data_IF_758580024460
#
_entry.id   IF_758580024460
#
_cell.length_a   1.000
_cell.length_b   1.000
_cell.length_c   1.000
_cell.angle_alpha   90.00
_cell.angle_beta   90.00
_cell.angle_gamma   90.00
#
_symmetry.space_group_name_H-M   'P 1'
#
loop_
_entity.id
_entity.type
_entity.pdbx_description
1 polymer ?
#
# COMPACT_ATOMS: atom_id res chain seq x y z
N UNK A 1 24.07 -33.67 4.20
CA UNK A 1 22.86 -33.18 3.94
C UNK A 1 22.49 -31.58 3.77
N UNK A 2 22.61 -30.54 4.78
CA UNK A 2 22.57 -29.50 4.54
C UNK A 2 22.67 -28.90 3.20
N UNK A 3 23.90 -29.06 2.70
CA UNK A 3 24.20 -28.57 1.55
C UNK A 3 23.32 -29.12 0.33
N UNK A 4 23.47 -30.10 0.41
CA UNK A 4 22.31 -31.31 -0.59
C UNK A 4 20.82 -30.51 -0.86
N UNK A 5 20.39 -30.17 0.15
CA UNK A 5 18.99 -29.65 0.07
C UNK A 5 19.04 -28.18 -0.16
N UNK A 6 19.78 -27.59 0.10
CA UNK A 6 20.07 -25.86 -0.40
C UNK A 6 20.15 -25.82 -1.72
N UNK A 7 21.14 -26.79 -2.57
CA UNK A 7 21.42 -27.71 -3.85
C UNK A 7 19.58 -27.74 -4.82
N UNK A 8 19.13 -28.76 -4.41
CA UNK A 8 17.69 -29.07 -4.35
C UNK A 8 17.11 -28.10 -4.79
N UNK A 9 16.69 -27.13 -3.78
CA UNK A 9 15.95 -25.97 -3.54
C UNK A 9 16.02 -25.45 -4.83
N UNK A 10 17.61 -24.57 -5.07
CA UNK A 10 18.03 -24.34 -5.78
C UNK A 10 17.42 -24.26 -7.04
N UNK A 11 17.73 -25.49 -7.64
CA UNK A 11 17.53 -26.33 -8.82
C UNK A 11 15.83 -26.50 -9.41
N UNK A 12 15.45 -26.73 -8.05
CA UNK A 12 13.68 -26.55 -8.16
C UNK A 12 12.99 -25.71 -8.61
N UNK A 13 13.62 -24.22 -8.19
CA UNK A 13 13.21 -22.82 -8.71
C UNK A 13 13.90 -22.46 -9.74
N UNK A 14 14.90 -22.77 -10.25
CA UNK A 14 15.66 -22.87 -11.63
C UNK A 14 14.68 -23.72 -12.72
N UNK A 15 14.12 -24.65 -12.35
CA UNK A 15 13.55 -25.96 -13.38
C UNK A 15 12.33 -24.69 -13.62
N UNK A 16 11.83 -24.12 -12.59
CA UNK A 16 10.24 -23.88 -12.23
C UNK A 16 9.93 -23.06 -14.04
N UNK A 17 9.71 -23.43 -14.91
CA UNK A 17 9.40 -22.58 -15.58
C UNK A 17 8.10 -21.28 -15.98
N UNK A 18 7.35 -22.02 -14.92
CA UNK A 18 6.13 -21.04 -14.24
C UNK A 18 6.45 -19.88 -13.76
N UNK A 19 7.51 -19.99 -12.91
CA UNK A 19 8.05 -19.02 -12.07
C UNK A 19 8.53 -17.86 -13.36
N UNK A 20 9.09 -18.26 -14.52
CA UNK A 20 9.25 -16.94 -15.69
C UNK A 20 8.18 -16.40 -16.29
N UNK A 21 7.09 -17.15 -15.88
CA UNK A 21 5.79 -16.02 -16.96
C UNK A 21 5.61 -14.81 -15.86
N UNK A 22 5.38 -14.34 -16.81
CA UNK A 22 5.14 -12.45 -16.37
C UNK A 22 3.96 -12.22 -15.39
N UNK A 23 2.88 -12.71 -15.72
CA UNK A 23 1.53 -13.17 -15.12
C UNK A 23 1.29 -14.26 -13.57
N UNK A 24 2.48 -14.90 -14.05
CA UNK A 24 3.08 -15.86 -12.54
C UNK A 24 3.34 -14.94 -11.03
N UNK A 25 3.02 -13.46 -11.60
CA UNK A 25 3.61 -12.84 -10.24
C UNK A 25 3.47 -13.60 -8.83
N UNK A 26 2.43 -13.75 -8.67
CA UNK A 26 2.12 -14.08 -6.62
C UNK A 26 3.30 -15.10 -6.50
N UNK A 27 3.06 -16.11 -7.64
CA UNK A 27 4.15 -17.60 -7.37
C UNK A 27 5.58 -16.93 -7.40
N UNK A 28 6.02 -15.96 -8.07
CA UNK A 28 7.28 -15.61 -8.32
C UNK A 28 7.43 -14.81 -7.17
N UNK A 29 6.87 -14.19 -6.67
CA UNK A 29 7.13 -13.43 -5.31
C UNK A 29 7.20 -14.20 -3.99
N UNK A 30 6.58 -15.54 -3.89
CA UNK A 30 6.85 -16.33 -2.99
C UNK A 30 8.00 -17.07 -3.12
N UNK A 31 8.25 -17.25 -4.40
CA UNK A 31 10.05 -18.21 -4.82
C UNK A 31 11.08 -16.66 -4.28
N UNK A 32 10.89 -15.38 -4.37
CA UNK A 32 11.94 -14.44 -3.97
C UNK A 32 12.09 -14.62 -2.50
N UNK A 33 11.20 -14.29 -2.05
CA UNK A 33 10.92 -14.70 -0.48
C UNK A 33 11.22 -16.17 -0.01
N UNK A 34 11.27 -17.24 -0.67
CA UNK A 34 11.91 -18.38 -0.03
C UNK A 34 13.65 -18.25 -0.41
N UNK A 35 13.97 -17.83 -1.29
CA UNK A 35 14.92 -17.89 -1.60
C UNK A 35 16.36 -16.57 -0.59
N UNK A 36 15.26 -15.49 -0.44
CA UNK A 36 15.86 -14.58 0.71
C UNK A 36 15.92 -15.75 1.93
N UNK A 37 14.35 -15.92 2.79
CA UNK A 37 14.56 -16.52 4.20
C UNK A 37 15.17 -17.61 4.03
N UNK A 38 15.33 -18.83 2.92
CA UNK A 38 14.97 -20.12 3.36
C UNK A 38 16.23 -20.63 2.49
N UNK A 39 16.60 -19.81 1.84
CA UNK A 39 18.43 -19.82 1.19
C UNK A 39 19.65 -19.40 1.99
N UNK A 40 19.22 -18.08 1.21
CA UNK A 40 20.26 -16.61 1.82
C UNK A 40 21.15 -16.90 2.89
N UNK A 41 19.71 -16.68 3.75
CA UNK A 41 19.76 -16.31 5.46
C UNK A 41 20.25 -17.71 5.88
N UNK A 42 19.63 -18.57 5.42
CA UNK A 42 20.48 -20.39 5.81
C UNK A 42 21.93 -20.34 5.64
N UNK A 43 22.39 -19.76 4.61
CA UNK A 43 23.79 -20.25 4.06
C UNK A 43 24.52 -19.24 4.80
N UNK A 44 23.98 -17.78 4.80
CA UNK A 44 24.66 -17.29 5.80
C UNK A 44 24.79 -17.53 7.20
N UNK A 45 24.36 -18.01 8.21
CA UNK A 45 24.19 -18.47 9.16
C UNK A 45 24.78 -19.93 9.27
N UNK A 46 24.96 -20.52 8.39
CA UNK A 46 26.07 -21.84 8.43
C UNK A 46 27.74 -21.33 7.93
N UNK A 47 28.07 -20.00 7.30
CA UNK A 47 28.79 -19.56 7.13
C UNK A 47 29.43 -18.92 8.22
N UNK A 48 28.88 -18.76 9.57
CA UNK A 48 29.73 -18.37 10.27
C UNK A 48 30.15 -19.39 11.20
N UNK A 49 30.13 -20.49 10.74
CA UNK A 49 30.49 -21.70 12.02
C UNK A 49 31.11 -23.13 11.12
N UNK A 50 31.88 -23.15 9.86
CA UNK A 50 31.89 -24.29 8.78
C UNK A 50 33.08 -24.12 8.10
N UNK A 51 33.72 -25.64 7.71
CA UNK A 51 35.17 -25.65 6.79
C UNK A 51 34.76 -25.80 5.20
N UNK A 52 33.23 -25.35 5.22
CA UNK A 52 33.06 -25.64 3.43
C UNK A 52 32.22 -24.29 3.29
N UNK A 53 33.41 -23.44 3.25
CA UNK A 53 33.22 -22.02 2.87
C UNK A 53 32.70 -21.84 1.13
N UNK A 54 33.48 -22.36 0.69
CA UNK A 54 33.67 -22.47 -0.67
C UNK A 54 32.35 -22.79 -1.35
N UNK A 55 31.62 -24.19 -1.01
CA UNK A 55 31.00 -24.98 -1.60
C UNK A 55 29.26 -23.61 -1.18
N UNK A 56 29.30 -22.92 -0.22
CA UNK A 56 28.19 -22.62 0.76
C UNK A 56 27.95 -21.11 -0.70
N UNK A 57 29.45 -20.42 -0.47
CA UNK A 57 29.64 -19.14 -1.44
C UNK A 57 29.37 -19.85 -2.84
N UNK A 58 29.78 -20.33 -3.66
CA UNK A 58 28.88 -21.03 -4.71
C UNK A 58 27.54 -21.45 -4.60
N UNK A 59 26.85 -21.97 -3.93
CA UNK A 59 25.20 -22.19 -3.49
C UNK A 59 24.87 -20.47 -3.49
N UNK A 60 24.95 -20.00 -2.86
CA UNK A 60 24.41 -18.51 -2.62
C UNK A 60 25.09 -17.51 -3.69
N UNK A 61 25.35 -17.67 -4.69
CA UNK A 61 25.90 -17.51 -5.86
C UNK A 61 24.88 -17.45 -6.68
N UNK A 62 24.59 -18.90 -6.80
CA UNK A 62 23.89 -19.67 -7.63
C UNK A 62 22.02 -18.99 -7.07
N UNK A 63 21.87 -18.91 -5.86
CA UNK A 63 20.56 -18.73 -5.98
C UNK A 63 19.80 -17.04 -5.75
N UNK A 64 21.54 -16.04 -5.84
CA UNK A 64 21.12 -14.85 -5.92
C UNK A 64 21.10 -14.18 -7.64
N UNK A 65 21.46 -15.29 -8.41
CA UNK A 65 21.42 -15.80 -9.67
C UNK A 65 20.12 -15.88 -10.16
N UNK A 66 19.10 -17.11 -9.34
CA UNK A 66 18.02 -17.09 -10.01
C UNK A 66 17.18 -15.89 -9.93
N UNK A 67 17.09 -15.52 -8.20
CA UNK A 67 16.64 -14.68 -7.73
C UNK A 67 16.79 -13.21 -8.99
N UNK A 68 17.70 -12.90 -9.12
CA UNK A 68 17.79 -11.97 -10.25
C UNK A 68 17.66 -12.02 -11.27
N UNK A 69 17.27 -12.96 -11.90
CA UNK A 69 16.53 -13.08 -13.20
C UNK A 69 14.88 -13.00 -13.01
N UNK A 70 14.13 -13.60 -11.70
CA UNK A 70 12.82 -13.25 -11.43
C UNK A 70 12.92 -12.12 -11.20
N UNK A 71 13.58 -10.97 -10.36
CA UNK A 71 13.32 -9.98 -10.06
C UNK A 71 13.31 -9.09 -10.98
N UNK A 72 14.17 -9.27 -12.35
CA UNK A 72 14.00 -8.61 -13.46
C UNK A 72 12.95 -8.99 -14.61
N UNK A 73 12.31 -10.25 -13.95
CA UNK A 73 10.53 -10.01 -14.67
C UNK A 73 9.73 -9.33 -14.36
N UNK A 74 10.33 -9.02 -12.85
CA UNK A 74 9.25 -8.23 -12.04
C UNK A 74 9.10 -6.49 -12.61
N UNK A 75 10.49 -6.59 -12.74
CA UNK A 75 11.05 -5.16 -12.51
C UNK A 75 10.37 -4.53 -14.26
N UNK A 76 10.83 -5.39 -15.44
CA UNK A 76 9.91 -5.36 -16.69
C UNK A 76 8.16 -5.27 -16.82
N UNK A 77 8.08 -6.09 -15.93
CA UNK A 77 6.34 -6.15 -15.62
C UNK A 77 5.93 -4.34 -15.24
N UNK A 78 6.69 -4.27 -14.03
CA UNK A 78 6.06 -2.95 -13.64
C UNK A 78 6.09 -1.69 -14.39
N UNK A 79 7.66 -1.77 -14.72
CA UNK A 79 7.88 -0.75 -15.56
C UNK A 79 6.86 -0.76 -16.97
N UNK A 80 6.04 -2.03 -17.71
CA UNK A 80 5.14 -1.94 -18.79
C UNK A 80 3.61 -1.52 -18.22
N UNK A 81 3.76 -2.10 -16.58
CA UNK A 81 2.20 -1.63 -16.07
C UNK A 81 2.34 0.18 -15.86
N UNK A 82 3.26 0.90 -15.45
CA UNK A 82 3.33 2.27 -15.20
C UNK A 82 3.21 2.76 -16.58
N UNK A 83 3.79 2.59 -17.32
CA UNK A 83 3.78 2.96 -19.08
C UNK A 83 1.95 2.95 -19.28
N UNK A 84 1.60 1.99 -19.04
CA UNK A 84 0.07 1.57 -19.49
C UNK A 84 -1.06 2.62 -18.53
N UNK A 85 -0.93 2.78 -17.41
CA UNK A 85 -1.30 3.41 -16.39
C UNK A 85 -1.09 5.24 -16.97
N UNK A 86 0.34 5.66 -17.50
CA UNK A 86 0.85 6.84 -17.96
C UNK A 86 -0.28 7.06 -19.28
N UNK A 87 -0.32 6.24 -19.95
CA UNK A 87 -1.43 6.27 -21.40
C UNK A 87 -2.91 5.91 -20.80
N UNK A 88 -3.41 5.82 -19.53
CA UNK A 88 -4.57 5.68 -19.56
C UNK A 88 -5.27 4.70 -19.76
N UNK A 89 -4.83 3.53 -19.74
CA UNK A 89 -5.16 2.20 -19.95
C UNK A 89 -5.66 1.55 -19.11
N UNK A 90 -5.29 1.55 -17.76
CA UNK A 90 -6.13 1.20 -16.37
C UNK A 90 -6.14 2.28 -15.84
N UNK A 91 -7.87 2.23 -16.02
CA UNK A 91 -8.34 3.04 -14.81
C UNK A 91 -10.14 2.49 -14.78
N UNK A 92 -10.36 2.83 -13.62
CA UNK A 92 -11.80 2.05 -13.65
C UNK A 92 -12.03 0.49 -13.02
N UNK A 93 -12.57 0.44 -14.18
CA UNK A 93 -12.96 -1.19 -14.14
C UNK A 93 -11.50 -2.09 -14.82
N UNK A 94 -10.91 -0.96 -15.83
CA UNK A 94 -9.78 -1.73 -16.70
C UNK A 94 -8.50 -2.34 -15.43
N UNK A 95 -8.53 -1.13 -14.67
CA UNK A 95 -7.25 -1.11 -13.50
C UNK A 95 -7.74 -2.49 -12.66
N UNK A 96 -9.27 -2.63 -12.47
CA UNK A 96 -9.37 -3.91 -11.55
C UNK A 96 -8.75 -5.34 -12.36
N UNK A 97 -9.43 -5.55 -13.90
CA UNK A 97 -9.18 -5.96 -14.19
C UNK A 97 -7.91 -6.81 -14.32
N UNK A 98 -7.12 -5.92 -14.57
CA UNK A 98 -5.42 -5.79 -14.69
C UNK A 98 -4.89 -6.23 -13.28
N UNK A 99 -5.54 -6.25 -12.01
CA UNK A 99 -5.20 -6.63 -10.70
C UNK A 99 -5.78 -7.67 -10.90
N UNK A 100 -6.79 -8.42 -11.41
CA UNK A 100 -7.37 -9.37 -11.76
C UNK A 100 -6.13 -10.83 -12.04
N UNK A 101 -5.68 -10.42 -12.89
CA UNK A 101 -4.96 -10.90 -14.23
C UNK A 101 -3.54 -11.83 -13.02
N UNK A 102 -3.22 -11.24 -12.28
CA UNK A 102 -2.46 -11.76 -11.34
C UNK A 102 -2.90 -11.92 -10.28
N UNK A 103 -4.07 -12.25 -9.61
CA UNK A 103 -4.47 -12.56 -8.59
C UNK A 103 -5.89 -13.45 -8.43
N UNK A 104 -6.62 -13.92 -9.47
CA UNK A 104 -7.93 -14.45 -10.06
C UNK A 104 -7.97 -15.42 -9.05
N UNK A 105 -6.67 -16.28 -8.50
CA UNK A 105 -6.82 -17.92 -7.83
C UNK A 105 -6.11 -18.12 -6.60
N UNK A 106 -5.94 -16.82 -5.91
CA UNK A 106 -5.51 -17.29 -4.33
C UNK A 106 -7.12 -16.98 -3.29
N UNK A 107 -6.84 -18.09 -2.78
CA UNK A 107 -7.86 -18.60 -1.70
C UNK A 107 -7.94 -17.20 -0.54
N UNK A 108 -8.79 -16.53 -0.71
CA UNK A 108 -9.26 -16.06 1.32
C UNK A 108 -7.91 -15.79 1.92
N UNK A 109 -7.63 -13.88 1.52
CA UNK A 109 -6.75 -13.85 2.33
C UNK A 109 -7.77 -12.98 3.22
N UNK A 110 -8.89 -12.74 3.17
CA UNK A 110 -9.67 -12.08 3.85
C UNK A 110 -9.33 -12.11 5.59
N UNK A 111 -8.64 -13.24 5.77
CA UNK A 111 -7.76 -13.77 7.11
C UNK A 111 -6.56 -13.59 7.66
N UNK A 112 -5.47 -13.10 7.16
CA UNK A 112 -4.16 -12.43 6.81
C UNK A 112 -3.99 -11.05 7.93
N UNK A 113 -3.87 -11.44 9.14
CA UNK A 113 -3.10 -9.94 9.34
C UNK A 113 -1.56 -9.60 9.11
N UNK A 114 -1.86 -8.74 8.18
CA UNK A 114 -0.42 -8.41 7.92
C UNK A 114 -0.10 -7.75 6.35
N UNK A 115 0.99 -7.42 5.49
CA UNK A 115 1.25 -7.40 4.21
C UNK A 115 1.19 -8.80 4.01
N UNK A 116 0.49 -8.94 2.79
CA UNK A 116 0.95 -9.83 1.80
C UNK A 116 1.19 -9.74 0.22
N UNK A 117 1.47 -10.40 -1.03
CA UNK A 117 1.68 -10.07 -2.18
C UNK A 117 1.08 -9.03 -2.86
N UNK A 118 -0.13 -9.15 -2.61
CA UNK A 118 -1.04 -8.04 -2.97
C UNK A 118 -0.21 -6.47 -2.49
N UNK A 119 0.14 -6.16 -1.65
CA UNK A 119 0.73 -5.35 -1.53
C UNK A 119 2.27 -4.91 -1.88
N UNK A 120 3.02 -5.71 -1.69
CA UNK A 120 4.11 -6.04 -2.69
C UNK A 120 3.74 -5.39 -4.15
N UNK A 121 2.94 -5.96 -4.96
CA UNK A 121 2.53 -5.57 -6.22
C UNK A 121 2.17 -4.51 -6.71
N UNK A 122 1.19 -4.16 -5.28
CA UNK A 122 0.34 -2.60 -5.29
C UNK A 122 1.71 -1.24 -5.15
N UNK A 123 2.66 -1.93 -4.08
CA UNK A 123 3.86 -0.67 -4.26
C UNK A 123 5.10 -0.80 -5.44
N UNK A 124 4.80 -1.87 -5.83
CA UNK A 124 6.06 -2.07 -7.10
C UNK A 124 5.58 -1.24 -7.94
N UNK A 125 3.99 -1.74 -8.45
CA UNK A 125 3.49 -0.73 -9.15
C UNK A 125 3.56 0.90 -9.21
N UNK A 126 3.29 1.44 -7.91
CA UNK A 126 3.42 3.08 -8.32
C UNK A 126 4.52 3.59 -8.56
N UNK A 127 5.84 2.79 -8.05
CA UNK A 127 6.94 3.49 -8.07
C UNK A 127 8.21 2.84 -8.15
N UNK A 128 9.35 2.50 -8.66
CA UNK A 128 10.76 2.19 -8.53
C UNK A 128 11.26 3.00 -7.77
N UNK A 129 11.06 4.07 -6.95
CA UNK A 129 11.64 4.70 -6.38
C UNK A 129 12.18 4.37 -4.86
N UNK A 130 13.46 4.83 -4.31
CA UNK A 130 13.88 4.54 -3.01
C UNK A 130 12.51 5.43 -2.28
N UNK A 131 12.55 4.71 -0.85
CA UNK A 131 11.45 5.60 0.45
C UNK A 131 12.34 6.87 0.68
N UNK A 132 11.97 7.87 1.05
CA UNK A 132 12.61 9.07 1.66
C UNK A 132 12.92 8.87 3.04
N UNK A 133 13.85 8.97 4.31
CA UNK A 133 13.75 9.08 5.28
C UNK A 133 13.12 10.67 5.44
N UNK A 134 12.52 10.66 6.50
CA UNK A 134 11.81 11.94 7.04
C UNK A 134 12.13 12.71 7.43
N UNK A 135 12.25 14.34 7.45
CA UNK A 135 13.30 15.16 7.13
C UNK A 135 12.38 16.26 8.57
N UNK A 136 11.50 16.10 8.97
CA UNK A 136 10.99 16.80 10.11
C UNK A 136 10.60 15.78 11.36
N UNK A 137 10.64 16.69 12.64
CA UNK A 137 10.08 15.85 13.76
C UNK A 137 8.77 15.31 13.49
N UNK A 138 8.17 14.65 14.41
CA UNK A 138 6.71 14.80 14.52
C UNK A 138 6.38 14.92 15.99
N UNK A 139 5.40 15.53 15.95
CA UNK A 139 4.62 16.30 17.65
C UNK A 139 4.70 14.28 17.88
N UNK A 140 4.25 14.70 19.43
CA UNK A 140 4.03 13.70 20.00
C UNK A 140 2.89 12.87 19.61
N UNK A 141 1.93 13.15 19.41
CA UNK A 141 0.11 12.84 18.88
C UNK A 141 0.30 12.45 17.29
N UNK A 142 1.14 12.63 16.72
CA UNK A 142 1.74 12.30 15.48
C UNK A 142 2.19 10.74 15.50
N UNK A 143 1.28 9.53 14.84
CA UNK A 143 2.01 7.96 14.68
C UNK A 143 2.86 8.09 13.31
N UNK A 144 3.64 7.34 13.68
CA UNK A 144 4.71 6.76 12.48
C UNK A 144 4.41 5.90 11.23
N UNK A 145 4.37 6.77 10.15
CA UNK A 145 4.38 5.86 9.04
C UNK A 145 4.23 4.50 8.74
N UNK A 146 3.09 4.11 8.28
CA UNK A 146 2.80 2.51 7.79
C UNK A 146 1.59 2.69 6.82
N UNK A 147 2.13 1.64 6.09
CA UNK A 147 1.08 1.37 5.11
C UNK A 147 -0.21 1.35 4.52
N UNK A 148 -1.30 1.68 4.56
CA UNK A 148 -2.37 0.98 4.50
C UNK A 148 -2.56 -0.47 3.31
N UNK A 149 -3.01 -1.37 4.28
CA UNK A 149 -2.36 -2.97 3.29
C UNK A 149 -3.80 -2.92 1.96
N UNK A 150 -3.10 -2.82 0.87
CA UNK A 150 -3.75 -2.98 -0.43
C UNK A 150 -5.28 -3.36 -0.51
N UNK A 151 -5.89 -4.86 -0.04
CA UNK A 151 -7.26 -4.79 0.36
C UNK A 151 -8.00 -3.84 1.24
N UNK A 152 -6.98 -2.98 2.14
CA UNK A 152 -8.60 -1.85 2.80
C UNK A 152 -8.36 -1.05 1.59
N UNK A 153 -7.44 -0.51 1.05
CA UNK A 153 -7.62 0.30 -0.18
C UNK A 153 -8.67 -0.11 -1.07
N UNK A 154 -8.63 -1.53 -1.27
CA UNK A 154 -9.52 -2.25 -2.42
C UNK A 154 -11.31 -1.80 -1.75
N UNK A 155 -11.26 -2.09 -0.28
CA UNK A 155 -12.45 -2.27 0.30
C UNK A 155 -12.94 -0.52 0.06
N UNK A 156 -12.03 0.09 0.50
CA UNK A 156 -12.72 1.68 0.94
C UNK A 156 -12.95 2.43 -0.37
N UNK A 157 -12.30 1.93 -1.62
CA UNK A 157 -12.66 2.14 -2.70
C UNK A 157 -14.37 1.61 -3.36
N UNK A 158 -14.90 0.53 -2.76
CA UNK A 158 -15.95 0.02 -2.93
C UNK A 158 -17.24 0.81 -2.40
N UNK A 159 -16.57 0.64 -0.79
CA UNK A 159 -17.74 1.05 0.12
C UNK A 159 -18.11 2.61 -0.20
N UNK A 160 -16.99 3.11 -0.11
CA UNK A 160 -17.25 4.36 -0.50
C UNK A 160 -18.14 4.57 -1.74
N UNK A 161 -18.41 4.19 -2.44
CA UNK A 161 -19.17 4.30 -3.78
C UNK A 161 -18.76 5.56 -4.58
N UNK A 162 -17.82 5.80 -4.84
CA UNK A 162 -17.52 7.72 -5.10
C UNK A 162 -18.27 7.74 -6.72
N UNK A 163 -18.84 8.99 -6.84
CA UNK A 163 -19.64 9.38 -7.72
C UNK A 163 -18.33 10.68 -8.51
N UNK A 164 -19.22 11.75 -9.61
CA UNK A 164 -17.81 11.92 -10.57
C UNK A 164 -17.49 13.81 -9.64
N UNK A 165 -18.84 13.84 -8.97
CA UNK A 165 -18.81 14.96 -7.71
C UNK A 165 -17.96 15.28 -6.63
N UNK A 166 -17.74 13.50 -6.14
CA UNK A 166 -17.03 13.16 -5.15
C UNK A 166 -15.09 13.47 -4.99
N UNK A 167 -15.23 13.84 -3.72
CA UNK A 167 -13.74 14.22 -3.63
C UNK A 167 -13.27 13.73 -2.58
N UNK A 168 -12.56 12.48 -2.50
CA UNK A 168 -11.45 11.83 -1.57
C UNK A 168 -10.76 12.50 -0.73
N UNK A 169 -10.07 12.08 0.40
CA UNK A 169 -9.33 12.96 0.80
C UNK A 169 -8.76 12.24 2.12
N UNK A 170 -6.92 12.04 1.90
CA UNK A 170 -6.60 10.83 2.59
C UNK A 170 -5.77 11.88 3.45
N UNK A 171 -5.83 11.31 5.15
CA UNK A 171 -5.39 12.26 5.99
C UNK A 171 -3.80 11.78 6.78
N UNK A 172 -3.05 12.14 6.43
CA UNK A 172 -1.76 11.69 7.18
C UNK A 172 -1.56 10.61 5.75
N UNK A 173 -1.62 11.04 4.38
CA UNK A 173 -1.34 10.30 3.19
C UNK A 173 0.13 9.89 2.53
N UNK A 174 0.87 10.12 4.06
CA UNK A 174 2.43 9.57 3.68
C UNK A 174 3.26 9.69 2.33
N UNK A 175 3.10 8.22 1.92
CA UNK A 175 3.93 8.02 0.29
C UNK A 175 2.86 8.17 -0.77
N UNK A 176 1.70 8.52 -0.63
CA UNK A 176 0.16 8.67 -1.21
C UNK A 176 -0.18 7.81 -1.93
N UNK A 177 0.25 6.46 -1.88
CA UNK A 177 -0.56 4.87 -1.96
C UNK A 177 -1.94 4.94 -2.32
N UNK A 178 -2.73 5.89 -1.29
CA UNK A 178 -3.96 5.60 -1.30
C UNK A 178 -5.01 6.52 -1.91
N UNK A 179 -4.29 8.35 -2.08
CA UNK A 179 -5.05 8.74 -3.08
C UNK A 179 -4.89 8.22 -4.57
N UNK A 180 -3.66 7.64 -4.64
CA UNK A 180 -3.03 7.04 -6.07
C UNK A 180 -4.04 6.02 -6.48
N UNK A 181 -4.03 4.87 -5.76
CA UNK A 181 -5.30 3.76 -6.20
C UNK A 181 -6.35 3.97 -6.13
N UNK A 182 -7.01 4.81 -5.27
CA UNK A 182 -8.27 5.38 -5.05
C UNK A 182 -8.51 5.94 -6.56
N UNK A 183 -7.54 6.59 -7.24
CA UNK A 183 -7.93 7.67 -8.04
C UNK A 183 -8.43 6.25 -9.45
N UNK A 184 -6.73 5.47 -9.51
CA UNK A 184 -7.05 4.56 -10.25
C UNK A 184 -8.00 3.52 -10.28
N UNK A 185 -8.54 3.29 -9.11
CA UNK A 185 -9.84 2.25 -9.12
C UNK A 185 -11.43 3.01 -9.72
N UNK A 186 -11.64 4.43 -9.14
CA UNK A 186 -12.65 5.00 -9.39
C UNK A 186 -12.92 5.88 -10.40
N UNK A 187 -11.48 6.95 -10.39
CA UNK A 187 -11.62 7.60 -11.31
C UNK A 187 -12.16 9.35 -11.16
N UNK A 188 -12.29 9.05 -9.80
CA UNK A 188 -12.49 10.66 -8.77
C UNK A 188 -11.59 11.66 -8.40
N UNK A 189 -11.83 12.43 -8.24
CA UNK A 189 -10.33 13.29 -7.24
C UNK A 189 -10.64 12.44 -6.13
N UNK A 190 -9.12 12.74 -6.01
CA UNK A 190 -8.27 12.57 -4.58
C UNK A 190 -7.34 13.64 -4.02
N UNK A 191 -7.45 13.53 -2.89
CA UNK A 191 -6.12 14.50 -2.60
C UNK A 191 -5.54 14.11 -1.07
N UNK A 192 -3.95 14.14 -1.26
CA UNK A 192 -3.41 13.88 -0.13
C UNK A 192 -2.57 14.57 0.81
N UNK A 193 -3.07 15.07 2.28
CA UNK A 193 -2.61 15.77 3.12
C UNK A 193 -1.66 15.15 4.13
N UNK A 194 -0.41 15.94 3.86
CA UNK A 194 1.19 15.10 4.54
C UNK A 194 1.13 16.10 5.25
N UNK A 195 2.27 15.78 6.39
CA UNK A 195 2.96 16.81 7.21
C UNK A 195 4.36 16.97 6.39
N UNK A 196 4.83 15.51 6.32
CA UNK A 196 6.42 15.35 5.94
C UNK A 196 6.50 15.86 4.64
N UNK A 197 7.15 16.97 4.20
CA UNK A 197 7.68 17.59 3.03
C UNK A 197 8.52 16.22 1.73
N UNK A 198 9.17 14.99 2.94
CA UNK A 198 9.78 14.22 1.84
C UNK A 198 8.91 13.49 1.42
N UNK A 199 7.87 12.99 2.31
CA UNK A 199 7.01 11.81 2.08
C UNK A 199 6.17 12.64 0.64
N UNK A 200 5.35 14.03 1.23
CA UNK A 200 4.92 14.44 -0.26
C UNK A 200 5.53 14.76 -1.05
N UNK A 201 6.99 15.17 -1.57
CA UNK A 201 7.67 15.15 -2.54
C UNK A 201 7.92 13.66 -3.16
N UNK A 202 7.78 12.90 -2.79
CA UNK A 202 7.84 11.45 -3.32
C UNK A 202 6.65 10.95 -3.94
N UNK A 203 5.24 11.40 -3.51
CA UNK A 203 3.99 10.90 -3.89
C UNK A 203 3.89 12.00 -5.11
N UNK A 204 4.29 13.22 -5.18
CA UNK A 204 4.28 14.24 -6.29
C UNK A 204 4.91 13.61 -7.31
N UNK A 205 6.03 13.39 -7.08
CA UNK A 205 6.72 12.30 -8.20
C UNK A 205 6.21 11.04 -8.63
N UNK A 206 5.47 10.29 -7.76
CA UNK A 206 4.67 9.30 -8.64
C UNK A 206 3.61 9.97 -9.27
N UNK A 207 2.75 10.70 -9.30
CA UNK A 207 1.78 11.26 -9.85
C UNK A 207 2.24 11.92 -11.11
N UNK A 208 3.18 12.60 -11.16
CA UNK A 208 4.06 12.86 -12.02
C UNK A 208 4.27 12.17 -13.12
N UNK A 209 4.53 10.97 -12.63
CA UNK A 209 5.34 9.93 -13.30
C UNK A 209 4.00 8.66 -14.25
N UNK A 210 3.12 8.81 -13.17
CA UNK A 210 2.16 8.15 -13.69
C UNK A 210 0.93 8.66 -14.71
N UNK A 211 1.07 10.07 -14.81
CA UNK A 211 0.31 11.04 -14.99
C UNK A 211 -0.83 11.27 -14.79
N UNK A 212 -1.52 11.53 -13.26
CA UNK A 212 -2.82 11.36 -13.04
C UNK A 212 -3.20 12.58 -12.35
N UNK A 213 -3.49 13.72 -13.15
CA UNK A 213 -3.79 14.98 -13.01
C UNK A 213 -5.28 15.28 -11.97
N UNK A 214 -5.68 14.22 -11.57
CA UNK A 214 -6.74 14.50 -10.80
C UNK A 214 -6.81 14.04 -8.70
N UNK A 215 -4.91 13.62 -8.74
CA UNK A 215 -4.53 13.61 -7.93
C UNK A 215 -3.98 14.56 -7.05
N UNK A 216 -3.80 15.49 -6.27
CA UNK A 216 -3.08 16.00 -5.42
C UNK A 216 -2.69 15.71 -4.61
N UNK A 217 -1.65 16.14 -3.94
CA UNK A 217 -0.76 16.37 -2.64
C UNK A 217 -0.58 17.43 -2.24
N UNK A 218 -0.75 17.82 -0.39
CA UNK A 218 -0.76 18.90 -0.08
C UNK A 218 -0.10 19.01 0.92
N UNK A 219 1.08 19.67 0.94
CA UNK A 219 2.26 19.69 2.30
C UNK A 219 1.52 20.96 3.54
N UNK A 220 0.98 20.06 4.33
CA UNK A 220 0.12 21.15 5.17
C UNK A 220 -0.14 20.15 6.24
N UNK A 221 0.08 20.60 7.79
CA UNK A 221 -0.26 20.19 9.16
C UNK A 221 -2.09 20.11 8.80
N UNK A 222 -2.50 18.95 9.03
CA UNK A 222 -4.07 18.27 8.79
C UNK A 222 -4.72 19.13 9.16
N UNK A 223 -4.48 19.77 11.04
CA UNK A 223 -5.55 20.93 11.55
C UNK A 223 -5.38 22.68 11.07
N UNK A 224 -4.64 22.36 9.43
CA UNK A 224 -4.86 23.65 8.50
C UNK A 224 -5.20 23.09 7.09
N UNK A 225 -5.39 21.94 6.77
CA UNK A 225 -5.67 22.22 5.54
C UNK A 225 -6.86 22.96 5.20
N UNK A 226 -7.45 22.64 4.43
CA UNK A 226 -8.38 22.98 3.40
C UNK A 226 -9.72 21.97 2.79
N UNK A 227 -10.70 21.89 3.48
CA UNK A 227 -11.07 20.47 3.26
C UNK A 227 -12.58 20.73 3.07
N UNK A 228 -12.68 22.38 2.06
CA UNK A 228 -14.43 22.67 1.81
C UNK A 228 -14.84 21.66 0.33
N UNK A 229 -13.79 21.08 -0.13
CA UNK A 229 -14.36 20.38 -1.06
C UNK A 229 -14.67 18.55 -0.55
N UNK A 230 -13.90 18.16 0.23
CA UNK A 230 -13.98 17.12 0.86
C UNK A 230 -15.45 16.41 0.77
N UNK A 231 -15.70 15.41 0.50
CA UNK A 231 -16.99 14.33 0.30
C UNK A 231 -16.80 13.28 1.42
N UNK A 232 -15.84 12.74 1.02
CA UNK A 232 -15.26 11.60 1.78
C UNK A 232 -13.39 11.49 2.32
N UNK A 233 -13.56 10.97 3.53
CA UNK A 233 -12.21 11.28 4.12
C UNK A 233 -11.93 10.00 4.83
N UNK A 234 -10.41 9.61 4.58
CA UNK A 234 -10.12 8.44 5.20
C UNK A 234 -8.43 8.92 6.34
N UNK A 235 -8.42 8.19 7.73
CA UNK A 235 -7.59 7.95 7.96
C UNK A 235 -7.26 7.00 8.25
N UNK A 236 -5.47 6.22 8.59
CA UNK A 236 -5.04 5.23 9.01
C UNK A 236 -4.05 5.56 10.49
N UNK A 237 -5.16 5.95 11.57
CA UNK A 237 -4.79 6.41 12.87
C UNK A 237 -3.48 7.63 12.32
N UNK A 238 -3.19 8.61 11.34
CA UNK A 238 -2.12 9.19 11.34
C UNK A 238 -1.66 9.84 12.74
N UNK A 239 -2.86 9.93 13.57
CA UNK A 239 -3.00 10.95 14.92
C UNK A 239 -3.78 10.81 15.91
N UNK A 240 -3.43 11.19 16.99
CA UNK A 240 -4.39 11.03 18.05
C UNK A 240 -4.59 12.00 18.61
N UNK A 241 -5.04 12.33 19.80
CA UNK A 241 -5.26 13.19 21.14
C UNK A 241 -5.95 14.53 20.42
N UNK A 242 -5.11 15.57 20.99
CA UNK A 242 -5.96 17.30 20.41
C UNK A 242 -5.61 17.23 19.05
N UNK A 243 -4.59 16.77 18.38
CA UNK A 243 -4.77 16.57 16.83
C UNK A 243 -5.90 16.06 16.08
N UNK A 244 -6.13 14.57 16.53
CA UNK A 244 -7.20 14.08 16.03
C UNK A 244 -8.69 15.03 16.24
N UNK A 245 -9.15 15.20 17.45
CA UNK A 245 -10.17 16.00 17.90
C UNK A 245 -10.35 17.33 16.91
N UNK A 246 -9.35 18.31 17.32
CA UNK A 246 -8.71 19.14 16.14
C UNK A 246 -9.73 19.27 14.91
N UNK A 247 -9.05 18.30 13.84
CA UNK A 247 -9.26 17.47 12.57
C UNK A 247 -10.68 17.41 12.76
N UNK A 248 -11.13 16.51 13.55
CA UNK A 248 -12.95 15.96 13.58
C UNK A 248 -13.14 17.56 13.81
N UNK A 249 -13.41 17.87 14.43
CA UNK A 249 -14.22 19.71 14.92
C UNK A 249 -14.45 20.46 13.62
N UNK A 250 -12.70 20.33 12.65
CA UNK A 250 -13.44 20.81 11.31
C UNK A 250 -14.08 19.92 10.63
N UNK A 251 -14.00 18.70 10.35
CA UNK A 251 -14.61 17.78 9.37
C UNK A 251 -16.09 18.20 9.88
N UNK A 252 -16.57 18.33 10.97
CA UNK A 252 -17.77 18.22 12.22
C UNK A 252 -18.45 19.78 11.19
N UNK A 253 -17.54 20.57 11.43
CA UNK A 253 -18.15 22.06 10.41
C UNK A 253 -18.10 21.82 8.84
N UNK A 254 -17.73 20.98 8.54
CA UNK A 254 -18.36 20.96 6.89
C UNK A 254 -19.21 19.83 6.64
N UNK A 255 -19.39 19.01 7.61
CA UNK A 255 -20.83 18.36 7.21
C UNK A 255 -22.05 18.67 7.62
N UNK A 256 -21.65 20.27 8.58
CA UNK A 256 -22.81 20.48 8.53
C UNK A 256 -23.40 21.28 7.12
N UNK A 257 -22.63 21.60 6.04
CA UNK A 257 -22.55 22.12 4.87
C UNK A 257 -23.00 20.79 3.56
N UNK A 258 -22.73 19.97 3.95
CA UNK A 258 -23.40 18.20 2.96
C UNK A 258 -22.56 17.06 4.13
N UNK A 259 -23.45 16.25 3.16
CA UNK A 259 -23.65 14.88 4.12
C UNK A 259 -21.76 14.68 3.48
N UNK A 260 -21.00 14.06 4.27
CA UNK A 260 -19.65 13.88 4.62
C UNK A 260 -19.59 12.09 4.41
N UNK A 261 -18.59 11.24 4.11
CA UNK A 261 -18.28 9.96 4.61
C UNK A 261 -16.93 9.89 5.62
N UNK A 262 -16.89 9.24 6.62
CA UNK A 262 -15.42 9.00 6.94
C UNK A 262 -14.78 7.34 7.16
N UNK A 263 -13.97 7.44 6.47
CA UNK A 263 -13.09 6.25 6.32
C UNK A 263 -12.02 6.10 7.95
N UNK A 264 -12.13 5.32 8.57
CA UNK A 264 -10.73 5.00 9.45
C UNK A 264 -10.38 3.33 9.26
N UNK A 265 -9.19 2.80 10.21
CA UNK A 265 -8.33 2.23 10.01
C UNK A 265 -7.52 2.25 11.46
N UNK A 266 -7.33 0.95 11.98
CA UNK A 266 -6.69 1.25 13.36
C UNK A 266 -7.31 2.17 14.56
N UNK A 267 -6.57 2.35 15.79
CA UNK A 267 -6.83 2.55 17.33
C UNK A 267 -7.65 3.95 16.91
N UNK A 268 -7.39 4.79 16.00
CA UNK A 268 -8.20 6.39 16.06
C UNK A 268 -10.29 6.00 15.84
N UNK A 269 -10.56 4.61 15.03
CA UNK A 269 -11.77 4.22 14.90
C UNK A 269 -12.31 4.46 16.33
N UNK A 270 -11.87 4.18 17.63
CA UNK A 270 -12.54 4.25 18.88
C UNK A 270 -12.98 5.94 19.09
N UNK A 271 -11.87 6.54 18.81
CA UNK A 271 -12.16 8.09 19.53
C UNK A 271 -13.46 8.53 17.62
N UNK A 272 -13.12 7.96 16.51
CA UNK A 272 -14.33 8.89 15.48
C UNK A 272 -15.59 8.29 16.09
N UNK A 273 -15.63 6.74 16.20
CA UNK A 273 -17.06 6.63 16.81
C UNK A 273 -17.91 7.38 18.12
N UNK A 274 -16.89 7.96 18.87
CA UNK A 274 -17.75 8.79 19.72
C UNK A 274 -17.93 9.90 19.51
N UNK A 275 -17.99 10.37 18.28
CA UNK A 275 -18.51 11.14 17.80
C UNK A 275 -19.52 11.32 17.45
N UNK A 276 -20.42 12.60 18.04
CA UNK A 276 -22.36 12.75 18.26
C UNK A 276 -22.87 12.86 16.64
N UNK A 277 -21.96 13.38 15.72
CA UNK A 277 -22.48 13.71 14.54
C UNK A 277 -22.26 12.77 13.22
N UNK A 278 -21.45 11.48 13.86
CA UNK A 278 -21.39 10.00 12.99
C UNK A 278 -22.15 8.87 13.12
N UNK A 279 -22.65 8.16 12.46
CA UNK A 279 -22.83 7.33 12.55
C UNK A 279 -21.85 6.59 11.85
N UNK A 280 -21.56 5.26 12.43
CA UNK A 280 -20.87 4.04 12.41
C UNK A 280 -21.97 3.09 11.38
N UNK A 281 -21.65 2.70 10.06
CA UNK A 281 -22.51 2.16 9.11
C UNK A 281 -21.88 0.87 8.85
N UNK A 282 -20.93 0.72 9.09
CA UNK A 282 -19.87 -0.42 8.51
C UNK A 282 -18.66 -1.09 9.59
N UNK A 283 -18.36 -1.95 9.58
CA UNK A 283 -17.22 -2.58 10.55
C UNK A 283 -17.67 -2.52 11.99
N UNK A 284 -16.75 -3.05 13.11
CA UNK A 284 -16.73 -3.31 14.22
C UNK A 284 -15.68 -2.30 15.04
N UNK A 285 -15.89 -0.93 15.98
CA UNK A 285 -14.79 -0.15 16.15
C UNK A 285 -14.25 -0.97 17.16
N UNK A 286 -14.50 -2.09 17.49
CA UNK A 286 -13.80 -2.47 18.56
C UNK A 286 -12.39 -3.11 18.07
N UNK A 287 -11.97 -3.86 16.85
CA UNK A 287 -11.10 -4.04 16.35
C UNK A 287 -10.49 -3.57 15.21
N UNK A 288 -8.90 -3.34 15.64
CA UNK A 288 -8.36 -2.53 15.06
C UNK A 288 -7.62 -2.66 13.35
N UNK A 289 -7.75 -4.09 13.22
CA UNK A 289 -7.35 -4.60 12.19
C UNK A 289 -8.94 -4.51 11.00
N UNK A 290 -9.71 -4.07 11.61
CA UNK A 290 -11.24 -3.68 10.46
C UNK A 290 -10.95 -2.14 10.13
N UNK A 291 -11.16 -2.42 8.89
CA UNK A 291 -12.01 -0.99 7.66
C UNK A 291 -13.61 -0.56 9.14
N UNK A 292 -13.74 0.61 9.21
CA UNK A 292 -14.84 1.50 9.79
C UNK A 292 -15.46 2.45 8.75
N UNK A 293 -16.51 2.21 8.66
CA UNK A 293 -17.28 3.34 7.93
C UNK A 293 -18.16 4.50 8.76
N UNK A 294 -18.03 5.44 8.12
CA UNK A 294 -19.11 6.24 9.14
C UNK A 294 -19.95 7.27 8.04
N UNK A 295 -21.25 7.91 8.30
CA UNK A 295 -21.88 8.98 7.88
C UNK A 295 -21.92 10.09 8.41
N UNK A 296 -22.02 10.94 8.17
CA UNK A 296 -22.75 12.60 9.28
C UNK A 296 -24.41 12.25 8.90
N UNK A 297 -24.37 12.81 9.75
CA UNK A 297 -25.93 12.72 10.57
C UNK A 297 -26.51 14.20 9.71
#
# INVERSE_FOLDING_TARGET
MVLAEIQADIQALEQDEALYKETNFNSRANAIDFIDFHIIDRIDGLLQTLEQRKELEALKLEAEKVKYELEKIDSNLFKQLREKIRMGMYTGSSFKKMIGEYFEHNDNSADNIGYDNLDVFMNSLLSDQAVPEPTMEREQEMVFYQKTPARIILEIAELANLGPDDVFFDLGSGLGQVPILVNLINGTATKGVEYEPAYCNYSNTCVAQLNLPKVEFINIDARQADYSRGTVFFLYTPFGGEILQTVLEILQKESLKRTIQVFTYGPCSETVALQNWLDCVYGEVNDSYQLCAFTSL
#
